data_IF_422174326627
#
_entry.id   IF_422174326627
#
_cell.length_a   1.000
_cell.length_b   1.000
_cell.length_c   1.000
_cell.angle_alpha   90.00
_cell.angle_beta   90.00
_cell.angle_gamma   90.00
#
_symmetry.space_group_name_H-M   'P 1'
#
loop_
_entity.id
_entity.type
_entity.pdbx_description
1 polymer ?
#
# COMPACT_ATOMS: atom_id res chain seq x y z
N UNK A 1 6.17 -17.80 -46.71
CA UNK A 1 6.51 -16.11 -46.50
C UNK A 1 5.56 -15.73 -45.47
N UNK A 2 5.18 -17.12 -44.54
CA UNK A 2 4.05 -16.54 -43.26
C UNK A 2 4.46 -16.55 -42.04
N UNK A 3 6.37 -16.54 -41.89
CA UNK A 3 6.88 -16.23 -40.56
C UNK A 3 6.94 -15.09 -39.77
N UNK A 4 6.77 -13.84 -40.68
CA UNK A 4 7.04 -12.66 -40.05
C UNK A 4 6.24 -11.66 -39.78
N UNK A 5 4.92 -12.00 -39.76
CA UNK A 5 3.53 -11.25 -38.97
C UNK A 5 3.21 -12.17 -37.38
N UNK A 6 3.69 -13.66 -37.39
CA UNK A 6 4.01 -14.03 -36.08
C UNK A 6 4.55 -13.44 -35.19
N UNK A 7 5.86 -12.99 -35.93
CA UNK A 7 7.26 -12.85 -35.16
C UNK A 7 6.47 -11.34 -34.17
N UNK A 8 6.21 -10.84 -35.10
CA UNK A 8 5.45 -9.32 -34.67
C UNK A 8 4.28 -9.40 -33.80
N UNK A 9 3.61 -10.39 -33.52
CA UNK A 9 2.49 -10.53 -32.54
C UNK A 9 3.31 -10.77 -31.11
N UNK A 10 4.22 -11.75 -31.62
CA UNK A 10 5.08 -11.93 -30.05
C UNK A 10 5.61 -10.96 -29.33
N UNK A 11 6.11 -10.04 -30.02
CA UNK A 11 6.90 -9.08 -29.52
C UNK A 11 5.97 -7.80 -29.08
N UNK A 12 4.69 -7.61 -29.53
CA UNK A 12 3.80 -6.34 -28.87
C UNK A 12 2.87 -6.73 -27.66
N UNK A 13 3.05 -8.17 -26.84
CA UNK A 13 2.31 -8.77 -26.16
C UNK A 13 3.07 -8.10 -24.80
N UNK A 14 4.30 -8.26 -24.45
CA UNK A 14 4.51 -7.85 -23.57
C UNK A 14 5.10 -6.10 -23.41
N UNK A 15 5.27 -5.54 -23.94
CA UNK A 15 4.88 -4.16 -24.40
C UNK A 15 3.54 -3.82 -24.14
N UNK A 16 2.69 -4.47 -24.31
CA UNK A 16 1.46 -4.37 -24.03
C UNK A 16 0.81 -4.22 -22.57
N UNK A 17 0.82 -5.55 -21.96
CA UNK A 17 1.21 -5.79 -20.83
C UNK A 17 2.08 -4.86 -19.18
N UNK A 18 3.26 -5.08 -20.09
CA UNK A 18 4.44 -4.10 -19.28
C UNK A 18 3.86 -2.39 -19.14
N UNK A 19 3.28 -1.76 -20.11
CA UNK A 19 2.58 -0.75 -19.78
C UNK A 19 1.25 -0.47 -19.27
N UNK A 20 0.18 -1.54 -19.50
CA UNK A 20 -0.40 -1.61 -18.53
C UNK A 20 -0.30 -1.73 -17.08
N UNK A 21 0.58 -2.42 -16.54
CA UNK A 21 1.29 -2.68 -15.65
C UNK A 21 1.92 -1.50 -15.26
N UNK A 22 2.36 -0.86 -15.31
CA UNK A 22 3.02 0.25 -15.37
C UNK A 22 1.89 1.63 -15.21
N UNK A 23 0.82 1.33 -16.10
CA UNK A 23 -0.58 2.55 -16.35
C UNK A 23 -1.37 2.42 -14.29
N UNK A 24 -1.27 0.42 -14.48
CA UNK A 24 -2.34 0.28 -13.33
C UNK A 24 -1.44 0.46 -11.77
N UNK A 25 -0.24 0.80 -11.81
CA UNK A 25 0.66 0.78 -10.69
C UNK A 25 0.95 1.97 -10.12
N UNK A 26 1.11 2.99 -11.05
CA UNK A 26 1.73 4.68 -10.55
C UNK A 26 0.14 5.13 -9.74
N UNK A 27 -0.60 5.07 -10.15
CA UNK A 27 -1.91 5.64 -9.09
C UNK A 27 -2.29 4.73 -7.63
N UNK A 28 -2.09 3.36 -7.85
CA UNK A 28 -2.29 3.05 -6.59
C UNK A 28 -0.66 3.30 -5.66
N UNK A 29 0.47 3.58 -6.02
CA UNK A 29 1.76 3.94 -5.42
C UNK A 29 1.79 5.08 -4.74
N UNK A 30 1.11 6.50 -5.42
CA UNK A 30 1.13 7.27 -5.17
C UNK A 30 -0.19 7.89 -3.93
N UNK A 31 -1.46 6.93 -4.53
CA UNK A 31 -2.38 7.35 -3.39
C UNK A 31 -2.28 6.45 -1.86
N UNK A 32 -1.34 5.35 -2.38
CA UNK A 32 -1.40 4.71 -0.35
C UNK A 32 -0.29 5.17 -0.39
N UNK A 33 0.99 6.35 -0.87
CA UNK A 33 1.97 6.65 0.03
C UNK A 33 1.00 8.44 0.29
N UNK A 34 0.46 9.06 -0.39
CA UNK A 34 -0.25 10.12 0.41
C UNK A 34 -1.28 9.74 1.53
N UNK A 35 -1.76 8.88 1.73
CA UNK A 35 -2.65 8.24 2.60
C UNK A 35 -1.57 7.70 4.27
N UNK A 36 -0.43 7.24 4.04
CA UNK A 36 0.26 6.60 4.80
C UNK A 36 0.74 8.21 5.19
N UNK A 37 1.37 8.54 4.65
CA UNK A 37 2.06 10.44 5.08
C UNK A 37 0.84 10.63 6.00
N UNK A 38 -0.54 11.07 5.54
CA UNK A 38 -1.22 11.81 6.26
C UNK A 38 -1.53 11.40 7.35
N UNK A 39 -1.82 9.91 7.16
CA UNK A 39 -2.23 9.68 8.51
C UNK A 39 -1.40 9.15 9.74
N UNK A 40 0.02 9.46 9.31
CA UNK A 40 1.02 9.38 10.27
C UNK A 40 1.57 10.76 11.04
N UNK A 41 1.18 12.02 10.40
CA UNK A 41 1.05 12.98 10.60
C UNK A 41 0.03 13.18 11.67
N UNK A 42 -0.98 13.33 11.63
CA UNK A 42 -2.08 13.27 12.26
C UNK A 42 -2.15 12.01 13.45
N UNK A 43 -1.64 12.55 14.76
CA UNK A 43 -2.03 11.77 15.83
C UNK A 43 -3.42 10.88 16.13
N UNK A 44 -4.39 11.72 16.19
CA UNK A 44 -5.80 11.26 15.87
C UNK A 44 -6.33 10.07 14.81
N UNK A 45 -5.77 10.23 13.62
CA UNK A 45 -6.22 9.47 12.64
C UNK A 45 -5.21 7.88 12.84
N UNK A 46 -3.83 8.72 13.05
CA UNK A 46 -2.68 7.37 13.43
C UNK A 46 -3.17 6.54 14.46
N UNK A 47 -3.60 6.81 15.49
CA UNK A 47 -4.09 5.84 16.80
C UNK A 47 -5.48 5.07 16.28
N UNK A 48 -6.64 5.56 15.26
CA UNK A 48 -7.78 4.43 14.83
C UNK A 48 -7.38 3.76 13.32
N UNK A 49 -6.94 4.28 12.83
CA UNK A 49 -6.26 3.85 11.59
C UNK A 49 -4.78 2.85 11.32
N UNK A 50 -4.68 2.36 12.54
CA UNK A 50 -3.27 1.59 12.60
C UNK A 50 -3.18 0.70 11.83
N UNK A 51 -4.41 -0.52 11.36
CA UNK A 51 -4.33 -1.68 10.87
C UNK A 51 -4.53 -1.24 9.24
N UNK A 52 -5.34 -0.09 8.93
CA UNK A 52 -5.24 0.39 7.66
C UNK A 52 -3.98 0.85 7.14
N UNK A 53 -3.07 1.42 8.23
CA UNK A 53 -1.97 1.41 7.63
C UNK A 53 -1.07 0.17 6.91
N UNK A 54 -1.09 -0.76 8.04
CA UNK A 54 -0.54 -1.99 7.61
C UNK A 54 -1.16 -2.39 5.95
N UNK A 55 -2.49 -2.21 5.44
CA UNK A 55 -3.00 -2.46 4.42
C UNK A 55 -2.95 -1.54 3.39
N UNK A 56 -2.06 -0.15 3.94
CA UNK A 56 -1.90 0.34 3.16
C UNK A 56 -0.45 0.26 2.22
N UNK A 57 0.40 -0.11 3.25
CA UNK A 57 1.52 -0.60 3.04
C UNK A 57 1.75 -1.95 2.14
N UNK A 58 0.68 -2.65 2.61
CA UNK A 58 0.47 -3.81 1.46
C UNK A 58 0.29 -3.59 0.72
N UNK A 59 -0.63 -2.72 0.17
CA UNK A 59 -1.06 -2.22 -1.06
C UNK A 59 -0.28 -1.31 -2.20
N UNK A 60 1.00 -0.48 -1.47
CA UNK A 60 2.11 0.19 -1.35
C UNK A 60 3.08 -0.57 -2.39
N UNK A 61 3.01 -1.53 -1.47
CA UNK A 61 4.44 -2.75 -2.06
C UNK A 61 3.98 -3.84 -3.23
N UNK A 62 2.67 -3.96 -3.50
CA UNK A 62 2.09 -4.89 -4.67
C UNK A 62 2.04 -3.56 -5.31
N UNK A 63 1.78 -2.00 -5.78
CA UNK A 63 1.44 -1.38 -6.64
C UNK A 63 3.38 -1.00 -6.91
N UNK A 64 4.34 -1.08 -5.93
CA UNK A 64 5.88 -1.08 -6.23
C UNK A 64 6.12 -2.50 -7.02
N UNK A 65 5.85 -3.60 -6.30
CA UNK A 65 6.01 -4.99 -7.42
C UNK A 65 5.76 -4.49 -8.74
N UNK A 66 4.24 -4.53 -9.20
CA UNK A 66 3.54 -4.24 -10.55
C UNK A 66 4.40 -3.03 -11.21
N UNK A 67 4.96 -2.33 -10.14
CA UNK A 67 5.46 -1.01 -10.98
C UNK A 67 7.13 -1.88 -12.06
N UNK A 68 7.53 -2.55 -11.01
CA UNK A 68 9.22 -2.82 -11.24
C UNK A 68 8.67 -4.35 -12.50
N UNK A 69 7.90 -4.85 -12.09
CA UNK A 69 7.18 -5.91 -13.14
C UNK A 69 7.40 -5.12 -14.17
N UNK A 70 6.25 -4.35 -14.54
CA UNK A 70 6.13 -3.81 -15.91
C UNK A 70 7.50 -2.62 -16.30
N UNK A 71 7.96 -2.02 -15.73
CA UNK A 71 9.10 -1.89 -16.35
C UNK A 71 10.51 -2.88 -16.82
N UNK A 72 10.35 -4.20 -16.14
CA UNK A 72 11.50 -5.03 -16.32
C UNK A 72 10.77 -5.79 -17.48
N UNK A 73 9.47 -5.79 -17.83
CA UNK A 73 8.88 -6.04 -18.86
C UNK A 73 9.27 -5.09 -20.29
N UNK A 74 9.35 -4.11 -19.79
CA UNK A 74 9.48 -2.95 -21.01
C UNK A 74 11.18 -3.15 -21.32
N UNK A 75 11.91 -3.19 -20.37
CA UNK A 75 13.78 -3.20 -20.31
C UNK A 75 14.16 -4.37 -21.01
N UNK A 76 13.55 -6.01 -20.72
CA UNK A 76 13.91 -6.95 -20.90
C UNK A 76 13.77 -7.15 -22.35
N UNK A 77 12.92 -6.54 -22.99
CA UNK A 77 12.53 -6.73 -24.73
C UNK A 77 13.70 -6.58 -25.16
N UNK A 78 14.60 -5.77 -24.87
CA UNK A 78 16.06 -6.18 -26.06
C UNK A 78 16.71 -7.15 -25.71
N UNK A 79 16.66 -7.80 -24.87
CA UNK A 79 17.70 -9.05 -24.56
C UNK A 79 17.16 -10.66 -24.77
N UNK A 80 17.33 -11.19 -25.30
CA UNK A 80 17.41 -12.81 -26.27
C UNK A 80 17.49 -13.54 -25.01
N UNK A 81 18.54 -13.21 -24.36
CA UNK A 81 19.23 -14.42 -23.38
C UNK A 81 18.32 -14.97 -22.18
N UNK A 82 18.88 -16.20 -21.84
CA UNK A 82 17.93 -16.49 -20.43
C UNK A 82 18.70 -16.28 -19.30
N UNK A 83 18.10 -16.80 -18.37
CA UNK A 83 18.55 -16.65 -16.64
C UNK A 83 18.65 -17.92 -16.09
N UNK A 84 19.32 -17.97 -15.45
CA UNK A 84 19.28 -19.19 -14.32
C UNK A 84 18.19 -19.11 -13.68
N UNK A 85 17.68 -20.54 -13.25
CA UNK A 85 16.59 -19.84 -11.79
C UNK A 85 16.78 -19.15 -10.84
N UNK A 86 18.36 -19.46 -10.03
CA UNK A 86 18.76 -18.48 -8.90
C UNK A 86 19.37 -17.52 -9.33
N UNK A 87 19.87 -17.15 -10.36
CA UNK A 87 19.89 -15.53 -10.96
C UNK A 87 18.52 -14.74 -11.05
N UNK A 88 17.51 -15.46 -11.83
CA UNK A 88 15.99 -14.48 -11.71
C UNK A 88 15.51 -14.16 -10.30
N UNK A 89 15.74 -15.34 -9.31
CA UNK A 89 15.55 -15.17 -7.91
C UNK A 89 16.72 -13.93 -7.48
N UNK A 90 17.56 -13.77 -7.79
CA UNK A 90 18.34 -12.64 -6.84
C UNK A 90 18.71 -11.31 -7.43
N UNK A 91 18.55 -11.46 -9.18
CA UNK A 91 18.78 -10.62 -9.94
C UNK A 91 17.34 -9.69 -10.08
N UNK A 92 16.42 -10.07 -9.96
CA UNK A 92 15.02 -9.86 -10.15
C UNK A 92 14.21 -9.50 -8.83
N UNK A 93 14.55 -8.00 -8.37
CA UNK A 93 13.67 -7.18 -7.38
C UNK A 93 12.26 -7.65 -7.13
N UNK A 94 11.36 -7.67 -8.34
CA UNK A 94 10.28 -8.25 -8.65
C UNK A 94 9.84 -9.06 -7.91
N UNK A 95 10.62 -10.59 -7.58
CA UNK A 95 10.15 -11.63 -7.57
C UNK A 95 10.23 -11.64 -5.52
N UNK A 96 11.08 -10.99 -5.08
CA UNK A 96 11.08 -10.75 -3.62
C UNK A 96 9.78 -9.93 -3.20
N UNK A 97 9.53 -8.73 -4.13
CA UNK A 97 8.53 -8.33 -3.86
C UNK A 97 7.09 -8.40 -3.70
N UNK A 98 7.32 -9.41 -4.91
CA UNK A 98 5.80 -10.29 -5.55
C UNK A 98 5.57 -11.05 -4.10
N UNK A 99 6.59 -12.07 -3.24
CA UNK A 99 6.30 -12.81 -2.06
C UNK A 99 6.23 -11.94 -0.73
N UNK A 100 6.55 -11.25 -0.84
CA UNK A 100 6.45 -9.85 0.49
C UNK A 100 5.05 -9.06 -0.12
N UNK A 101 4.80 -8.83 -1.04
CA UNK A 101 3.75 -8.01 -1.07
C UNK A 101 2.50 -8.68 -1.72
N UNK A 102 2.72 -9.93 -1.97
CA UNK A 102 1.29 -10.60 -1.67
C UNK A 102 0.48 -11.36 -0.63
N UNK A 103 1.39 -11.57 0.53
CA UNK A 103 1.50 -11.92 1.86
C UNK A 103 1.29 -11.07 2.41
N UNK A 104 2.01 -9.94 2.76
CA UNK A 104 1.58 -8.84 3.40
C UNK A 104 -0.02 -8.35 2.72
N UNK A 105 -0.38 -7.72 1.88
CA UNK A 105 -1.64 -7.43 1.89
C UNK A 105 -3.10 -8.35 2.43
N UNK A 106 -2.58 -9.90 2.34
CA UNK A 106 -3.43 -10.24 2.25
C UNK A 106 -3.82 -10.59 4.05
N UNK A 107 -2.17 -10.66 4.48
CA UNK A 107 -2.97 -10.70 6.08
C UNK A 107 -2.93 -9.61 6.36
N UNK A 108 -2.87 -8.42 6.61
CA UNK A 108 -3.04 -7.00 6.38
C UNK A 108 -4.77 -6.73 6.29
N UNK A 109 -5.57 -7.51 5.20
CA UNK A 109 -6.94 -7.37 5.06
C UNK A 109 -7.48 -8.15 5.85
N UNK A 110 -6.64 -9.24 6.55
CA UNK A 110 -7.90 -9.94 7.36
C UNK A 110 -7.14 -9.59 8.84
N UNK A 111 -5.95 -8.79 9.65
CA UNK A 111 -6.14 -8.22 10.59
C UNK A 111 -7.01 -7.27 10.79
N UNK A 112 -7.19 -6.25 9.90
CA UNK A 112 -8.20 -5.20 9.40
C UNK A 112 -9.54 -5.98 10.17
N UNK A 113 -10.13 -6.88 9.08
CA UNK A 113 -10.89 -7.62 9.64
C UNK A 113 -11.57 -8.44 10.66
N UNK A 114 -10.71 -8.80 11.57
CA UNK A 114 -10.43 -8.98 12.73
C UNK A 114 -10.54 -8.32 13.78
N UNK A 115 -9.71 -7.13 13.55
CA UNK A 115 -10.02 -5.77 14.05
C UNK A 115 -11.42 -5.57 14.51
N UNK A 116 -12.15 -5.51 13.13
CA UNK A 116 -13.22 -4.86 12.68
C UNK A 116 -14.27 -5.73 13.86
N UNK A 117 -14.42 -7.16 13.24
CA UNK A 117 -15.00 -8.03 14.10
C UNK A 117 -14.90 -7.65 15.68
N UNK A 118 -13.58 -7.47 16.23
CA UNK A 118 -13.81 -7.42 18.25
C UNK A 118 -13.80 -6.22 18.28
N UNK A 119 -14.08 -4.86 17.56
CA UNK A 119 -14.96 -3.81 17.90
C UNK A 119 -15.63 -3.84 18.08
N UNK A 120 -17.02 -4.56 17.17
CA UNK A 120 -17.95 -4.57 17.15
C UNK A 120 -18.60 -5.63 18.54
N UNK A 121 -17.78 -6.90 18.70
CA UNK A 121 -18.39 -8.10 19.39
C UNK A 121 -18.11 -7.57 20.85
N UNK A 122 -16.92 -6.44 20.76
CA UNK A 122 -16.17 -6.21 22.71
C UNK A 122 -15.60 -5.03 22.39
N UNK A 123 -16.59 -4.06 22.11
CA UNK A 123 -16.43 -2.39 21.96
C UNK A 123 -15.78 -2.32 23.20
N UNK A 124 -16.21 -2.50 24.48
CA UNK A 124 -15.74 -1.79 25.67
C UNK A 124 -14.16 -2.44 26.12
N UNK A 125 -13.80 -3.69 25.90
CA UNK A 125 -12.47 -4.35 26.04
C UNK A 125 -11.68 -3.54 24.58
N UNK A 126 -12.19 -3.72 23.78
CA UNK A 126 -11.36 -2.96 22.34
C UNK A 126 -11.34 -1.27 22.56
N UNK A 127 -11.93 -0.69 22.81
CA UNK A 127 -11.70 0.61 23.12
C UNK A 127 -11.01 1.33 24.17
N UNK A 128 -10.34 0.36 25.22
CA UNK A 128 -9.30 0.80 26.07
C UNK A 128 -7.63 0.70 25.22
N UNK A 129 -7.08 1.53 25.11
CA UNK A 129 -5.88 2.06 24.54
C UNK A 129 -4.67 1.14 24.29
N UNK A 130 -4.73 0.43 25.31
CA UNK A 130 -4.04 -0.70 25.58
C UNK A 130 -4.26 -1.95 24.38
N UNK A 131 -5.72 -2.41 24.23
CA UNK A 131 -5.98 -3.38 23.38
C UNK A 131 -5.61 -3.20 21.97
N UNK A 132 -5.98 -1.65 21.77
CA UNK A 132 -5.66 -1.42 20.26
C UNK A 132 -4.04 -1.60 19.59
N UNK A 133 -3.01 -1.11 20.86
CA UNK A 133 -2.37 -1.35 20.25
C UNK A 133 -1.16 -2.76 20.05
N UNK A 134 -2.22 -3.60 21.23
CA UNK A 134 -1.58 -4.93 20.95
C UNK A 134 -2.35 -5.65 20.05
N UNK A 135 -3.14 -5.24 19.49
CA UNK A 135 -3.88 -5.73 18.24
C UNK A 135 -2.89 -5.24 17.16
N UNK A 136 -2.38 -4.14 17.09
CA UNK A 136 -1.30 -3.60 16.10
C UNK A 136 -0.03 -4.77 15.94
N UNK A 137 0.55 -4.87 17.25
CA UNK A 137 1.85 -5.41 17.45
C UNK A 137 1.29 -7.20 17.02
N UNK A 138 0.13 -7.60 17.71
CA UNK A 138 -0.05 -9.14 16.89
C UNK A 138 -0.03 -8.91 15.24
N UNK A 139 -0.77 -7.82 14.68
CA UNK A 139 -0.77 -7.92 13.03
C UNK A 139 1.02 -7.48 12.45
N UNK A 140 1.39 -6.69 12.92
CA UNK A 140 2.93 -6.85 12.84
C UNK A 140 3.61 -7.76 12.93
N UNK A 141 3.38 -8.40 13.58
CA UNK A 141 4.01 -10.00 14.17
C UNK A 141 3.93 -10.85 13.41
N UNK A 142 2.69 -11.27 12.81
CA UNK A 142 2.10 -12.20 12.12
C UNK A 142 3.05 -11.69 10.59
N UNK A 143 2.66 -10.74 9.95
CA UNK A 143 3.28 -10.51 9.14
C UNK A 143 4.59 -10.84 8.88
N UNK A 144 5.48 -10.29 9.57
CA UNK A 144 7.26 -10.51 10.01
C UNK A 144 7.35 -12.77 10.08
N UNK A 145 6.42 -13.02 10.52
CA UNK A 145 6.29 -14.25 10.91
C UNK A 145 6.20 -14.97 9.56
N UNK A 146 4.97 -14.64 8.95
CA UNK A 146 4.33 -15.30 7.71
C UNK A 146 5.53 -14.72 6.52
N UNK A 147 5.83 -13.73 6.31
CA UNK A 147 7.46 -13.38 5.33
C UNK A 147 8.24 -14.39 5.97
N UNK A 148 8.68 -14.88 7.00
CA UNK A 148 10.12 -15.40 7.70
C UNK A 148 9.80 -16.87 7.18
N UNK A 149 8.73 -17.58 7.35
CA UNK A 149 8.56 -18.90 7.30
C UNK A 149 8.10 -18.85 5.12
N UNK A 150 7.69 -17.55 4.57
CA UNK A 150 7.37 -17.80 3.26
C UNK A 150 9.15 -17.59 2.61
N UNK A 151 10.12 -17.01 3.43
CA UNK A 151 11.28 -17.06 3.09
C UNK A 151 12.52 -18.31 2.62
N UNK A 152 11.92 -18.80 4.35
CA UNK A 152 12.67 -19.81 4.55
C UNK A 152 12.16 -21.28 3.63
N UNK A 153 11.36 -21.23 3.35
CA UNK A 153 10.73 -22.09 2.45
C UNK A 153 10.79 -22.17 1.02
N UNK A 154 10.94 -20.86 0.28
CA UNK A 154 11.97 -20.71 -1.34
C UNK A 154 13.17 -20.99 -0.70
N UNK A 155 14.16 -20.28 -0.11
CA UNK A 155 15.32 -21.04 0.69
C UNK A 155 15.86 -22.41 0.04
N UNK A 156 14.60 -23.14 1.07
CA UNK A 156 15.14 -24.49 1.09
C UNK A 156 14.91 -25.35 -0.76
N UNK A 157 14.01 -24.66 -0.88
CA UNK A 157 13.31 -25.00 -2.25
C UNK A 157 13.94 -24.65 -3.67
N UNK A 158 14.51 -23.56 -3.18
CA UNK A 158 15.39 -22.98 -4.27
C UNK A 158 16.99 -23.91 -4.43
N UNK A 159 17.44 -24.22 -3.26
CA UNK A 159 18.67 -24.90 -3.01
C UNK A 159 19.14 -25.95 -3.75
N UNK A 160 18.47 -27.25 -3.72
CA UNK A 160 18.48 -27.93 -4.60
C UNK A 160 18.05 -28.03 -6.14
N UNK A 161 17.72 -26.65 -6.63
CA UNK A 161 17.27 -27.04 -8.22
C UNK A 161 18.34 -26.41 -9.12
N UNK A 162 18.93 -26.92 -9.63
CA UNK A 162 19.91 -26.61 -10.70
C UNK A 162 19.69 -26.54 -11.79
N UNK A 163 20.44 -25.28 -12.21
CA UNK A 163 20.84 -25.43 -13.99
C UNK A 163 19.49 -24.86 -14.74
N UNK A 164 17.92 -24.63 -15.34
CA UNK A 164 17.21 -24.94 -15.59
C UNK A 164 17.56 -23.09 -15.85
N UNK A 165 17.26 -23.38 -17.24
CA UNK A 165 17.40 -21.49 -18.05
C UNK A 165 16.10 -21.22 -18.41
N UNK A 166 15.53 -19.72 -17.73
CA UNK A 166 14.49 -19.40 -18.00
C UNK A 166 14.49 -18.25 -18.36
N UNK A 167 13.51 -17.83 -19.67
CA UNK A 167 13.40 -16.74 -20.17
C UNK A 167 13.03 -15.50 -19.10
N UNK A 168 13.80 -14.51 -19.79
CA UNK A 168 13.75 -13.26 -18.43
C UNK A 168 12.54 -12.83 -18.01
N UNK A 169 11.76 -12.70 -19.39
CA UNK A 169 10.44 -12.14 -19.52
C UNK A 169 9.62 -13.23 -18.44
N UNK A 170 9.73 -14.58 -18.51
CA UNK A 170 8.73 -15.57 -17.51
C UNK A 170 9.32 -15.41 -16.34
N UNK A 171 10.43 -14.80 -15.71
CA UNK A 171 11.18 -14.76 -14.34
C UNK A 171 9.64 -14.41 -13.62
N UNK A 172 9.51 -16.10 -12.88
CA UNK A 172 7.76 -15.78 -11.72
C UNK A 172 8.11 -16.61 -10.76
N UNK A 173 7.60 -16.65 -9.84
CA UNK A 173 7.87 -17.90 -8.69
C UNK A 173 7.07 -19.30 -9.34
N UNK A 174 6.29 -19.57 -9.45
CA UNK A 174 6.29 -20.67 -10.16
C UNK A 174 7.05 -21.51 -11.33
N UNK A 175 7.92 -20.45 -11.98
CA UNK A 175 9.02 -20.95 -12.57
C UNK A 175 10.19 -21.33 -12.22
N UNK A 176 10.67 -20.46 -10.82
CA UNK A 176 11.82 -19.97 -10.24
C UNK A 176 12.09 -21.17 -9.13
N UNK A 177 10.61 -21.24 -8.07
CA UNK A 177 11.28 -22.29 -7.03
C UNK A 177 10.07 -23.94 -7.14
N UNK A 178 9.66 -23.61 -7.03
CA UNK A 178 8.94 -25.28 -7.62
C UNK A 178 7.38 -25.04 -6.97
N UNK A 179 6.59 -26.17 -7.71
CA UNK A 179 5.08 -26.07 -7.90
C UNK A 179 4.35 -26.05 -6.16
N UNK A 180 5.25 -26.69 -5.48
CA UNK A 180 4.57 -26.46 -3.98
C UNK A 180 4.47 -25.55 -3.22
N UNK A 181 5.61 -25.05 -3.71
CA UNK A 181 5.42 -23.00 -3.04
C UNK A 181 4.71 -22.50 -3.66
N UNK A 182 4.89 -22.32 -4.81
CA UNK A 182 3.65 -21.49 -5.73
C UNK A 182 2.20 -21.62 -5.33
N UNK A 183 1.92 -23.43 -4.92
CA UNK A 183 0.74 -24.25 -4.53
C UNK A 183 0.28 -22.67 -3.17
N UNK A 184 1.70 -23.17 -2.33
CA UNK A 184 1.56 -22.45 -1.11
C UNK A 184 1.40 -21.13 -0.82
N UNK A 185 1.87 -20.15 -1.67
CA UNK A 185 1.90 -18.43 -1.95
C UNK A 185 0.73 -18.53 -2.50
N UNK A 186 -0.35 -19.41 -2.60
CA UNK A 186 -1.34 -18.68 -3.45
C UNK A 186 -2.83 -19.24 -2.34
N UNK A 187 -2.57 -20.05 -1.55
CA UNK A 187 -2.87 -21.21 -1.03
C UNK A 187 -3.40 -20.16 0.28
N UNK A 188 -2.70 -19.47 0.84
CA UNK A 188 -2.64 -18.86 2.34
C UNK A 188 -3.39 -17.56 1.82
N UNK A 189 -3.32 -16.42 1.00
CA UNK A 189 -4.39 -15.73 0.43
C UNK A 189 -5.44 -15.86 0.07
N UNK A 190 -6.09 -17.38 -0.50
CA UNK A 190 -7.11 -17.53 -0.43
C UNK A 190 -7.73 -18.07 1.06
N UNK A 191 -7.16 -19.07 1.95
CA UNK A 191 -7.52 -19.50 3.00
C UNK A 191 -8.13 -18.02 3.87
N UNK A 192 -6.79 -16.72 3.94
CA UNK A 192 -7.01 -15.78 4.55
C UNK A 192 -8.22 -14.77 4.31
N UNK A 193 -8.57 -14.58 2.31
CA UNK A 193 -9.39 -14.43 2.05
C UNK A 193 -10.92 -14.71 2.24
N UNK A 194 -11.25 -15.90 2.76
CA UNK A 194 -11.85 -17.03 3.43
C UNK A 194 -12.35 -16.31 4.60
N UNK A 195 -11.39 -16.25 5.33
CA UNK A 195 -11.71 -16.42 6.79
C UNK A 195 -12.21 -14.46 6.72
N UNK A 196 -11.27 -13.71 6.12
CA UNK A 196 -11.87 -12.35 6.23
C UNK A 196 -13.34 -12.02 6.15
N UNK A 197 -13.49 -12.69 4.90
CA UNK A 197 -15.30 -12.85 4.20
C UNK A 197 -16.09 -13.40 5.53
N UNK A 198 -16.01 -14.28 6.45
CA UNK A 198 -16.22 -15.57 7.55
C UNK A 198 -16.16 -14.05 8.52
N UNK A 199 -15.26 -13.39 8.74
CA UNK A 199 -15.16 -11.83 9.44
C UNK A 199 -16.24 -11.18 9.69
N UNK A 200 -16.71 -10.82 8.19
CA UNK A 200 -17.49 -9.68 7.98
C UNK A 200 -19.17 -10.07 8.15
N UNK A 201 -19.16 -11.65 8.25
CA UNK A 201 -20.35 -12.22 7.77
C UNK A 201 -21.18 -11.90 9.69
N UNK A 202 -20.00 -12.74 10.23
CA UNK A 202 -20.23 -12.54 11.83
C UNK A 202 -20.64 -10.83 11.98
N UNK A 203 -19.77 -10.01 11.87
CA UNK A 203 -20.35 -8.49 12.33
C UNK A 203 -21.72 -7.92 11.33
N UNK A 204 -22.14 -8.60 10.36
CA UNK A 204 -23.41 -8.63 9.63
C UNK A 204 -24.42 -8.92 10.57
N UNK A 205 -24.30 -10.20 11.21
CA UNK A 205 -25.17 -10.78 12.08
C UNK A 205 -25.34 -10.11 13.58
N UNK A 206 -24.48 -9.96 13.82
CA UNK A 206 -24.30 -9.03 15.32
C UNK A 206 -25.22 -7.90 14.94
N UNK A 207 -24.70 -6.90 13.82
CA UNK A 207 -25.75 -5.91 13.74
C UNK A 207 -27.02 -5.88 13.27
N UNK A 208 -27.84 -7.04 12.65
CA UNK A 208 -29.07 -7.30 12.21
C UNK A 208 -29.96 -7.82 13.67
N UNK A 209 -28.72 -8.99 15.14
CA UNK A 209 -29.05 -9.35 16.18
C UNK A 209 -29.63 -8.02 17.32
N UNK A 210 -28.57 -7.08 17.08
CA UNK A 210 -28.66 -6.11 17.94
C UNK A 210 -29.68 -4.72 17.54
N UNK A 211 -30.72 -4.83 16.58
CA UNK A 211 -31.34 -4.53 16.10
C UNK A 211 -33.35 -4.89 16.88
N UNK A 212 -32.87 -6.07 17.51
CA UNK A 212 -34.20 -6.92 18.06
C UNK A 212 -33.85 -7.03 19.17
N UNK A 213 -32.65 -6.40 20.00
CA UNK A 213 -32.71 -7.17 21.30
C UNK A 213 -33.53 -5.75 22.09
N UNK A 214 -33.90 -6.68 23.23
CA UNK A 214 -34.35 -5.63 23.94
C UNK A 214 -33.52 -5.44 25.01
N UNK A 215 -33.25 -4.15 26.00
CA UNK A 215 -32.06 -3.58 26.52
C UNK A 215 -33.00 -3.23 28.04
N UNK A 216 -32.47 -3.85 28.95
CA UNK A 216 -32.49 -3.21 30.31
C UNK A 216 -32.06 -1.46 30.68
N UNK A 217 -32.02 -1.00 31.48
CA UNK A 217 -31.59 0.70 31.94
C UNK A 217 -30.24 0.78 31.72
N UNK A 218 -30.28 -0.09 32.50
CA UNK A 218 -28.44 0.08 32.48
C UNK A 218 -27.30 -0.40 31.34
N UNK A 219 -28.47 -1.25 30.67
CA UNK A 219 -27.92 -2.18 29.21
C UNK A 219 -27.58 -0.65 28.32
N UNK A 220 -29.18 0.05 28.65
CA UNK A 220 -29.21 1.17 27.83
C UNK A 220 -28.54 2.30 27.53
N UNK A 221 -27.71 2.40 28.73
CA UNK A 221 -26.68 3.44 28.99
C UNK A 221 -25.39 3.20 28.44
N UNK A 222 -24.89 2.03 28.83
CA UNK A 222 -23.76 0.92 27.93
C UNK A 222 -23.94 1.25 26.51
N UNK A 223 -25.35 0.76 25.98
CA UNK A 223 -25.26 0.74 24.19
C UNK A 223 -25.53 1.88 23.78
N UNK A 224 -26.37 3.60 24.89
CA UNK A 224 -25.92 4.05 24.22
C UNK A 224 -24.65 4.84 23.52
N UNK A 225 -23.49 4.23 24.73
CA UNK A 225 -22.26 5.07 24.86
C UNK A 225 -21.36 3.87 23.04
N UNK A 226 -21.66 2.47 23.63
CA UNK A 226 -21.52 2.08 22.28
C UNK A 226 -22.04 2.21 20.76
N UNK A 227 -23.11 3.08 20.74
CA UNK A 227 -24.09 3.36 19.47
C UNK A 227 -23.34 4.25 18.92
N UNK A 228 -22.64 5.19 20.17
CA UNK A 228 -22.29 6.99 19.87
C UNK A 228 -20.67 6.55 19.15
N UNK A 229 -20.19 5.39 19.45
CA UNK A 229 -18.57 4.99 19.33
C UNK A 229 -19.15 4.32 18.03
N UNK A 230 -19.72 3.22 17.84
CA UNK A 230 -20.09 2.77 16.02
C UNK A 230 -20.50 4.20 15.13
N UNK A 231 -21.12 4.88 15.20
CA UNK A 231 -21.51 5.85 14.65
C UNK A 231 -20.32 6.40 14.21
N UNK A 232 -19.13 7.06 15.03
CA UNK A 232 -17.76 7.52 14.46
C UNK A 232 -17.25 6.75 13.42
N UNK A 233 -17.42 5.28 13.96
CA UNK A 233 -16.80 4.08 13.64
C UNK A 233 -17.32 3.69 11.83
N UNK A 234 -18.82 4.20 11.61
CA UNK A 234 -19.67 3.78 10.41
C UNK A 234 -19.13 3.64 9.17
N UNK A 235 -18.63 4.52 8.89
CA UNK A 235 -17.82 5.05 7.38
C UNK A 235 -16.23 4.18 7.96
N UNK A 236 -15.79 3.96 8.69
CA UNK A 236 -14.66 2.93 8.86
C UNK A 236 -14.98 1.35 8.19
N UNK A 237 -16.23 0.93 9.30
CA UNK A 237 -16.77 -0.15 8.44
C UNK A 237 -16.95 -0.46 6.91
N UNK A 238 -17.95 0.61 6.94
CA UNK A 238 -18.04 0.88 4.95
C UNK A 238 -17.20 0.41 4.22
N UNK A 239 -15.81 1.94 4.89
CA UNK A 239 -14.62 1.21 3.88
C UNK A 239 -14.15 -0.23 3.86
N UNK A 240 -14.22 -0.45 5.13
CA UNK A 240 -13.63 -2.27 5.09
C UNK A 240 -14.13 -2.70 4.31
N UNK A 241 -15.23 -3.27 4.47
CA UNK A 241 -16.40 -4.02 3.84
C UNK A 241 -16.38 -3.86 2.31
N UNK A 242 -16.60 -2.57 1.81
CA UNK A 242 -16.27 -2.57 0.40
C UNK A 242 -14.74 -3.36 0.08
N UNK A 243 -13.67 -2.61 0.50
CA UNK A 243 -12.26 -3.24 1.00
C UNK A 243 -12.13 -4.63 0.89
N UNK A 244 -12.94 -5.20 1.23
CA UNK A 244 -13.03 -6.81 1.53
C UNK A 244 -13.80 -7.36 0.38
N UNK A 245 -14.82 -6.90 -0.29
CA UNK A 245 -15.79 -7.31 -1.09
C UNK A 245 -14.53 -6.63 -2.16
N UNK A 246 -13.90 -5.80 -2.71
CA UNK A 246 -12.58 -5.71 -3.55
C UNK A 246 -11.83 -6.90 -3.43
N UNK A 247 -11.34 -6.88 -2.04
CA UNK A 247 -10.07 -7.95 -2.27
C UNK A 247 -10.41 -8.98 -2.68
N UNK A 248 -11.86 -9.93 -2.33
CA UNK A 248 -11.59 -11.04 -2.35
C UNK A 248 -12.19 -11.06 -3.93
N UNK A 249 -13.32 -10.42 -4.73
CA UNK A 249 -12.95 -10.09 -6.38
C UNK A 249 -11.77 -9.92 -6.39
N UNK A 250 -10.93 -9.28 -6.96
CA UNK A 250 -9.82 -9.02 -7.67
C UNK A 250 -8.20 -9.92 -7.22
N UNK A 251 -8.76 -10.48 -5.63
CA UNK A 251 -7.17 -11.35 -5.99
C UNK A 251 -7.64 -12.89 -5.21
N UNK A 252 -8.57 -12.90 -4.34
CA UNK A 252 -8.71 -13.93 -3.75
C UNK A 252 -9.31 -15.33 -4.73
N UNK A 253 -10.31 -14.29 -5.99
CA UNK A 253 -10.95 -15.31 -7.35
C UNK A 253 -9.97 -15.57 -7.80
N UNK A 254 -8.74 -15.02 -8.61
CA UNK A 254 -8.14 -15.07 -9.48
C UNK A 254 -6.82 -16.12 -8.80
N UNK A 255 -6.62 -15.90 -7.42
CA UNK A 255 -5.86 -16.52 -6.84
C UNK A 255 -5.97 -18.05 -6.36
N UNK A 256 -7.56 -18.61 -6.31
CA UNK A 256 -8.15 -19.08 -6.13
C UNK A 256 -7.99 -20.36 -7.76
N UNK A 257 -8.18 -19.34 -8.70
CA UNK A 257 -8.25 -20.26 -9.79
C UNK A 257 -6.99 -20.39 -10.39
N UNK A 258 -5.99 -19.50 -9.88
CA UNK A 258 -4.36 -19.81 -10.31
C UNK A 258 -3.98 -20.86 -9.23
N UNK A 259 -4.31 -21.35 -8.38
CA UNK A 259 -4.38 -22.05 -7.40
C UNK A 259 -4.75 -23.64 -8.10
N UNK A 260 -5.94 -23.42 -8.37
CA UNK A 260 -6.08 -24.76 -8.56
C UNK A 260 -5.80 -25.57 -10.89
N UNK A 261 -5.23 -24.05 -11.27
CA UNK A 261 -4.90 -23.99 -12.68
C UNK A 261 -3.18 -24.60 -12.54
N UNK A 262 -2.89 -24.53 -11.42
CA UNK A 262 -1.50 -25.14 -11.19
C UNK A 262 -1.41 -27.02 -11.66
N UNK A 263 -2.26 -27.72 -10.67
CA UNK A 263 -2.20 -28.72 -11.16
C UNK A 263 -2.31 -29.42 -12.55
N UNK A 264 -2.88 -28.63 -12.53
CA UNK A 264 -3.42 -29.13 -14.27
C UNK A 264 -2.25 -28.92 -15.45
N UNK A 265 -1.70 -30.19 -16.09
CA UNK A 265 -0.79 -29.97 -17.54
C UNK A 265 -1.13 -29.07 -18.15
N UNK A 266 -2.41 -28.11 -17.66
CA UNK A 266 -2.49 -26.64 -18.61
C UNK A 266 -1.43 -26.44 -19.72
N UNK A 267 -1.73 -26.30 -20.68
CA UNK A 267 -0.22 -25.88 -21.81
C UNK A 267 -0.10 -24.34 -21.36
N UNK A 268 1.11 -23.93 -21.23
CA UNK A 268 2.15 -22.79 -20.74
C UNK A 268 1.06 -21.40 -21.19
N UNK A 269 0.07 -21.46 -22.09
CA UNK A 269 -0.61 -20.11 -22.29
C UNK A 269 -1.44 -19.86 -21.50
N UNK A 270 -2.55 -20.32 -21.23
CA UNK A 270 -3.64 -19.99 -20.48
C UNK A 270 -3.32 -19.31 -18.87
N UNK A 271 -2.18 -20.31 -18.15
CA UNK A 271 -1.04 -19.93 -16.89
C UNK A 271 -0.72 -18.59 -17.02
N UNK A 272 -0.33 -18.87 -18.62
CA UNK A 272 0.72 -17.36 -18.82
C UNK A 272 -0.14 -16.10 -18.78
N UNK A 273 -1.52 -16.14 -19.35
CA UNK A 273 -2.18 -14.78 -19.63
C UNK A 273 -3.45 -14.90 -18.29
N UNK A 274 -3.56 -15.76 -17.31
CA UNK A 274 -3.77 -15.70 -16.43
C UNK A 274 -3.27 -14.90 -15.43
N UNK A 275 -1.90 -15.14 -15.29
CA UNK A 275 -0.46 -14.72 -14.08
C UNK A 275 -1.07 -12.96 -14.33
N UNK A 276 -0.38 -12.70 -15.61
CA UNK A 276 -0.81 -11.03 -16.34
C UNK A 276 -1.92 -10.23 -15.94
N UNK A 277 -3.15 -11.24 -16.09
CA UNK A 277 -4.39 -10.92 -16.01
C UNK A 277 -4.49 -10.25 -13.76
N UNK A 278 -3.79 -11.17 -14.00
CA UNK A 278 -3.67 -11.16 -12.26
C UNK A 278 -2.93 -10.36 -11.18
N UNK A 279 -1.86 -9.66 -11.94
CA UNK A 279 -0.59 -8.65 -11.65
C UNK A 279 -1.94 -7.68 -11.91
N UNK A 280 -2.54 -7.11 -12.84
CA UNK A 280 -3.51 -5.79 -13.25
C UNK A 280 -4.84 -5.70 -12.23
N UNK A 281 -5.60 -6.93 -11.94
CA UNK A 281 -6.66 -7.37 -10.73
C UNK A 281 -6.10 -6.83 -8.96
N UNK A 282 -4.70 -7.30 -8.88
CA UNK A 282 -4.16 -6.59 -7.67
C UNK A 282 -3.78 -5.56 -7.61
N UNK A 283 -3.10 -4.54 -8.74
CA UNK A 283 -2.73 -3.29 -9.09
C UNK A 283 -4.14 -2.65 -8.77
N UNK A 284 -5.20 -2.71 -9.51
CA UNK A 284 -6.35 -2.78 -9.38
C UNK A 284 -7.25 -2.55 -8.31
N UNK A 285 -6.68 -3.70 -7.18
CA UNK A 285 -7.36 -3.32 -6.21
C UNK A 285 -6.82 -2.99 -5.00
N UNK A 286 -5.39 -2.26 -4.85
CA UNK A 286 -4.30 -1.28 -4.25
C UNK A 286 -4.89 -0.31 -4.46
N UNK A 287 -5.24 0.00 -6.01
CA UNK A 287 -5.28 1.46 -5.76
C UNK A 287 -7.04 1.79 -5.88
N UNK A 288 -8.04 1.10 -5.58
CA UNK A 288 -9.07 1.42 -5.74
C UNK A 288 -9.22 1.41 -4.05
N UNK A 289 -9.07 0.56 -3.58
CA UNK A 289 -9.20 0.23 -1.72
C UNK A 289 -8.87 1.91 -1.82
N UNK A 290 -7.91 2.75 -1.48
CA UNK A 290 -7.62 3.79 -1.48
C UNK A 290 -8.35 4.49 -2.08
N UNK A 291 -8.92 4.62 -3.17
CA UNK A 291 -9.39 5.89 -3.40
C UNK A 291 -10.93 5.57 -3.16
N UNK A 292 -11.69 4.58 -2.60
CA UNK A 292 -13.05 4.48 -1.99
C UNK A 292 -12.56 4.95 -0.30
N UNK A 293 -11.22 4.66 0.29
CA UNK A 293 -11.01 5.26 1.32
C UNK A 293 -11.21 6.70 1.70
N UNK A 294 -10.73 7.04 0.73
CA UNK A 294 -10.47 8.77 0.05
C UNK A 294 -12.02 9.59 -0.28
N UNK A 295 -13.02 9.01 -0.94
CA UNK A 295 -14.20 9.55 -1.55
C UNK A 295 -15.03 8.87 0.34
N UNK A 296 -15.26 8.01 0.85
CA UNK A 296 -15.86 7.97 1.93
C UNK A 296 -15.52 9.12 3.03
N UNK A 297 -14.01 9.13 3.37
CA UNK A 297 -13.85 9.55 4.48
C UNK A 297 -13.46 11.19 4.36
N UNK A 298 -14.55 11.83 4.83
CA UNK A 298 -14.78 13.27 4.96
C UNK A 298 -13.44 13.60 5.70
N UNK A 299 -13.16 13.66 6.88
CA UNK A 299 -11.66 13.46 7.58
C UNK A 299 -10.69 13.51 7.43
N UNK A 300 -10.54 12.50 6.32
CA UNK A 300 -9.10 12.21 5.62
C UNK A 300 -9.00 12.66 4.41
N UNK A 301 -10.16 13.31 3.80
CA UNK A 301 -10.04 14.31 2.57
C UNK A 301 -10.04 15.94 3.10
N UNK A 302 -10.23 16.26 4.52
CA UNK A 302 -9.77 17.87 5.32
C UNK A 302 -8.62 17.63 5.06
N UNK A 303 -8.10 16.56 6.08
CA UNK A 303 -6.47 16.16 6.68
C UNK A 303 -5.47 16.44 5.05
N UNK A 304 -6.36 16.06 4.18
CA UNK A 304 -5.53 16.04 3.29
C UNK A 304 -4.82 17.25 2.23
N UNK A 305 -6.54 17.59 1.98
CA UNK A 305 -6.61 19.33 1.61
C UNK A 305 -5.86 20.22 2.56
N UNK A 306 -5.84 20.35 3.78
CA UNK A 306 -4.88 20.82 5.06
C UNK A 306 -3.75 20.78 4.80
N UNK A 307 -2.77 19.68 4.82
CA UNK A 307 -1.64 19.43 4.21
C UNK A 307 -0.97 19.75 3.29
N UNK A 308 -2.02 19.68 2.01
CA UNK A 308 -1.45 20.57 0.41
C UNK A 308 -1.43 21.88 0.83
N UNK A 309 -2.62 22.49 1.08
CA UNK A 309 -3.13 24.11 1.43
C UNK A 309 -1.66 25.04 2.37
N UNK A 310 -1.51 23.92 3.27
CA UNK A 310 -0.43 24.81 4.40
C UNK A 310 0.93 24.33 3.60
N UNK A 311 1.05 23.55 2.80
CA UNK A 311 2.67 23.05 2.08
C UNK A 311 2.67 24.51 0.91
N UNK A 312 1.26 24.74 0.13
CA UNK A 312 1.57 25.74 -0.89
C UNK A 312 1.54 27.09 -0.21
N UNK A 313 1.04 27.21 0.79
CA UNK A 313 1.37 28.45 2.02
C UNK A 313 2.96 28.57 2.01
N UNK A 314 3.27 28.05 3.12
CA UNK A 314 4.70 27.73 3.20
C UNK A 314 5.75 27.85 1.97
N UNK A 315 5.44 27.19 1.17
CA UNK A 315 6.67 27.18 0.17
C UNK A 315 6.10 28.75 -0.71
N UNK A 316 4.94 29.74 -0.90
CA UNK A 316 4.83 31.11 -1.45
C UNK A 316 5.30 31.86 -0.58
N UNK A 317 5.42 31.74 1.33
CA UNK A 317 5.94 32.43 1.74
C UNK A 317 7.68 32.41 1.84
N UNK A 318 8.08 31.10 1.42
CA UNK A 318 9.57 31.10 1.26
C UNK A 318 9.65 31.19 0.20
N UNK A 319 9.25 31.51 -1.30
CA UNK A 319 9.52 32.14 -2.21
C UNK A 319 9.41 33.77 -2.05
N UNK A 320 8.40 34.41 -1.46
CA UNK A 320 7.96 35.70 -1.31
C UNK A 320 9.82 35.95 -0.31
N UNK A 321 10.22 35.74 0.73
CA UNK A 321 11.50 35.79 1.36
C UNK A 321 12.58 35.65 0.56
N UNK A 322 12.92 35.05 -0.55
CA UNK A 322 13.79 34.66 -1.28
C UNK A 322 13.70 36.00 -2.54
N UNK A 323 12.76 36.42 -2.86
CA UNK A 323 12.64 37.34 -3.87
C UNK A 323 12.96 38.78 -3.12
N UNK A 324 12.73 39.30 -1.75
CA UNK A 324 12.97 40.18 -0.88
C UNK A 324 14.28 40.14 -0.93
N UNK A 325 15.05 38.82 -0.49
CA UNK A 325 16.94 38.72 0.06
C UNK A 325 17.11 39.39 -2.06
N UNK A 326 16.60 38.91 -2.89
CA UNK A 326 17.17 39.85 -3.99
C UNK A 326 17.07 40.76 -4.74
N UNK A 327 16.45 40.90 -4.19
CA UNK A 327 15.71 42.95 -4.12
C UNK A 327 16.52 43.51 -3.29
N UNK A 328 16.57 43.31 -1.67
CA UNK A 328 17.71 43.93 -1.39
C UNK A 328 19.63 43.80 -1.73
N UNK A 329 19.52 42.82 -2.02
CA UNK A 329 20.76 42.33 -2.61
C UNK A 329 21.36 43.19 -3.68
N UNK A 330 20.39 43.48 -5.19
CA UNK A 330 20.43 44.19 -5.77
C UNK A 330 20.58 45.79 -5.68
N UNK A 331 19.83 46.15 -4.33
CA UNK A 331 20.02 47.70 -3.85
C UNK A 331 21.19 47.92 -3.53
N UNK A 332 21.49 47.13 -2.44
CA UNK A 332 23.15 47.33 -1.95
C UNK A 332 23.96 47.64 -2.61
N UNK A 333 23.80 46.92 -4.43
CA UNK A 333 25.34 46.51 -5.64
C UNK A 333 24.63 47.83 -6.03
N UNK A 334 23.45 48.98 -6.04
CA UNK A 334 23.31 50.33 -6.76
C UNK A 334 23.86 51.02 -6.15
N UNK A 335 23.65 51.04 -4.49
CA UNK A 335 24.04 52.03 -3.44
C UNK A 335 25.30 52.12 -3.17
N UNK A 336 26.22 51.71 -3.73
CA UNK A 336 27.64 51.66 -3.59
C UNK A 336 28.39 52.48 -4.72
N UNK A 337 28.00 52.77 -5.56
CA UNK A 337 28.44 53.44 -6.65
C UNK A 337 28.55 55.20 -6.18
N UNK A 338 27.43 55.66 -5.23
CA UNK A 338 27.63 56.85 -5.04
C UNK A 338 27.67 56.84 -3.13
N UNK A 339 28.38 57.19 -3.13
CA UNK A 339 29.10 58.09 -1.63
C UNK A 339 30.59 58.31 -1.69
N UNK A 340 31.30 58.24 -2.34
CA UNK A 340 32.67 59.04 -2.23
C UNK A 340 32.46 60.47 -2.47
N UNK A 341 32.34 60.93 -1.01
CA UNK A 341 32.49 62.52 -0.95
C UNK A 341 32.11 63.27 0.31
N UNK A 342 32.28 63.02 1.55
CA UNK A 342 32.16 64.01 2.54
C UNK A 342 32.30 63.34 4.05
N UNK A 343 33.15 63.51 4.76
CA UNK A 343 33.51 64.78 5.58
C UNK A 343 32.25 64.48 7.13
N UNK A 344 32.44 64.59 8.59
CA UNK A 344 34.09 64.38 8.95
C UNK A 344 33.32 64.22 10.31
N UNK A 345 33.99 63.88 11.43
CA UNK A 345 34.10 64.27 12.93
C UNK A 345 32.68 64.84 13.53
N UNK A 346 32.36 63.60 14.41
CA UNK A 346 31.97 64.16 16.00
C UNK A 346 31.24 62.58 16.57
N UNK A 347 32.28 61.97 17.35
CA UNK A 347 32.61 62.09 18.70
C UNK A 347 31.18 61.96 19.81
N UNK A 348 31.62 60.88 20.80
CA UNK A 348 30.79 60.66 22.03
C UNK A 348 29.80 60.22 22.42
N UNK A 349 29.06 59.35 22.84
CA UNK A 349 29.64 58.86 24.09
C UNK A 349 28.40 57.96 24.57
N UNK A 350 28.20 57.16 25.65
CA UNK A 350 27.14 55.90 25.93
C UNK A 350 25.99 56.00 27.14
N UNK A 351 25.32 55.39 27.13
CA UNK A 351 24.73 55.11 28.32
C UNK A 351 23.79 54.09 28.46
N UNK A 352 23.99 52.55 28.82
CA UNK A 352 23.36 51.40 29.22
C UNK A 352 22.77 51.80 30.55
N UNK A 353 21.77 51.49 30.23
CA UNK A 353 20.45 51.61 31.55
C UNK A 353 19.93 50.24 31.73
N UNK A 354 20.43 49.15 32.50
CA UNK A 354 19.58 47.63 32.77
C UNK A 354 18.48 48.38 33.67
N UNK A 355 17.51 47.60 33.45
CA UNK A 355 16.33 48.21 34.51
C UNK A 355 16.22 46.25 35.09
N UNK A 356 15.72 46.09 36.29
CA UNK A 356 15.58 44.30 36.30
C UNK A 356 14.49 43.31 35.64
#
# INVERSE_FOLDING_TARGET
MVSDATNCSLALEPIFFGSLNVTFALPGLFLNLIFITTVLKDKSLRDNLKALILLAIGDFLISLYVLVYGLTQLIIMRKIYGLSKIECFYKRPHLILFIISSQWQSLATFIVALERMWAILFPFKYYSSDNRHRFFIFGVSSIFLLLFVCFLYAFLKIAPTNWSIVPQDLCYPTMVVCKGFSAYLFFWPVVLGILTVFCYVVVAFVKVHDRWGRYTELELAKYQFDRLQRAKQTWIIKISLILTATTFIFIVVPYAIMFFAIDEQCPGNITYLLRRYTTILQSTNSFLGMAISLMISQELRRSILENFSYNAICLHIKRQRQMRKRLSSTRTSTLDIDIGTRRSSIAQSPRRINFK
#
